data_IF_146439306932
#
_entry.id   IF_146439306932
#
_cell.length_a   1.000
_cell.length_b   1.000
_cell.length_c   1.000
_cell.angle_alpha   90.00
_cell.angle_beta   90.00
_cell.angle_gamma   90.00
#
_symmetry.space_group_name_H-M   'P 1'
#
loop_
_entity.id
_entity.type
_entity.pdbx_description
1 polymer ?
#
# COMPACT_ATOMS: atom_id res chain seq x y z
N UNK A 1 -10.27 -29.19 -30.51
CA UNK A 1 -9.22 -28.35 -30.31
C UNK A 1 -9.23 -27.32 -31.06
N UNK A 2 -9.63 -26.12 -30.14
CA UNK A 2 -9.60 -24.83 -30.94
C UNK A 2 -7.88 -24.45 -30.48
N UNK A 3 -6.99 -24.02 -30.73
CA UNK A 3 -5.57 -23.69 -30.59
C UNK A 3 -5.76 -22.17 -31.06
N UNK A 4 -5.95 -21.28 -30.67
CA UNK A 4 -6.26 -19.84 -30.47
C UNK A 4 -4.55 -19.87 -29.67
N UNK A 5 -3.92 -19.55 -30.47
CA UNK A 5 -2.32 -18.86 -30.34
C UNK A 5 -2.30 -17.75 -29.82
N UNK A 6 -2.81 -16.65 -29.45
CA UNK A 6 -3.13 -15.23 -29.74
C UNK A 6 -1.30 -15.48 -29.49
N UNK A 7 -1.33 -15.01 -30.53
CA UNK A 7 0.08 -14.38 -31.24
C UNK A 7 0.25 -12.49 -30.97
N UNK A 8 0.85 -12.63 -29.60
CA UNK A 8 1.05 -11.60 -29.13
C UNK A 8 1.90 -10.95 -30.01
N UNK A 9 1.78 -9.43 -30.11
CA UNK A 9 2.72 -8.28 -31.09
C UNK A 9 4.03 -8.28 -30.30
N UNK A 10 5.31 -8.18 -31.02
CA UNK A 10 6.68 -7.43 -30.51
C UNK A 10 6.33 -6.36 -29.22
N UNK A 11 5.56 -5.66 -29.87
CA UNK A 11 5.21 -4.29 -29.37
C UNK A 11 4.41 -4.92 -27.90
N UNK A 12 3.35 -5.75 -27.47
CA UNK A 12 2.61 -6.18 -26.92
C UNK A 12 3.48 -7.18 -25.74
N UNK A 13 4.69 -7.67 -26.31
CA UNK A 13 5.16 -8.05 -25.23
C UNK A 13 6.54 -7.36 -24.80
N UNK A 14 6.89 -6.02 -25.25
CA UNK A 14 7.75 -4.91 -24.79
C UNK A 14 7.09 -4.14 -23.96
N UNK A 15 5.60 -4.19 -23.91
CA UNK A 15 4.72 -3.31 -23.27
C UNK A 15 4.86 -4.47 -21.38
N UNK A 16 4.78 -5.40 -21.84
CA UNK A 16 4.31 -6.19 -20.72
C UNK A 16 6.01 -6.24 -20.33
N UNK A 17 6.73 -5.99 -20.37
CA UNK A 17 7.79 -6.31 -20.28
C UNK A 17 8.67 -4.79 -18.89
N UNK A 18 8.01 -3.50 -19.42
CA UNK A 18 7.99 -2.49 -18.87
C UNK A 18 7.48 -2.39 -17.35
N UNK A 19 8.81 -2.61 -16.71
CA UNK A 19 8.64 -3.08 -15.17
C UNK A 19 8.36 -1.43 -14.66
N UNK A 20 7.70 -1.29 -13.56
CA UNK A 20 7.19 -0.48 -12.69
C UNK A 20 8.65 0.15 -12.11
N UNK A 21 8.56 1.70 -12.50
CA UNK A 21 10.12 2.71 -12.04
C UNK A 21 9.29 2.98 -10.57
N UNK A 22 9.86 2.94 -9.33
CA UNK A 22 9.78 3.79 -8.40
C UNK A 22 10.84 4.59 -8.13
N UNK A 23 10.59 5.85 -8.36
CA UNK A 23 11.71 6.84 -7.90
C UNK A 23 11.74 7.54 -7.14
N UNK A 24 12.48 8.21 -6.13
CA UNK A 24 11.97 8.85 -4.83
C UNK A 24 13.56 9.66 -4.80
N UNK A 25 13.32 11.03 -4.83
CA UNK A 25 14.31 11.62 -4.07
C UNK A 25 14.38 12.40 -3.35
N UNK A 26 15.30 12.45 -1.71
CA UNK A 26 15.26 13.01 -0.81
C UNK A 26 16.31 13.82 0.00
N UNK A 27 15.75 15.07 0.49
CA UNK A 27 16.23 16.22 0.61
C UNK A 27 17.50 16.10 1.70
N UNK A 28 17.45 14.63 2.73
CA UNK A 28 18.73 14.33 3.44
C UNK A 28 19.42 13.17 2.90
N UNK A 29 18.88 12.69 1.85
CA UNK A 29 20.02 11.89 1.02
C UNK A 29 19.79 10.30 1.17
N UNK A 30 18.58 10.25 2.54
CA UNK A 30 18.34 9.03 2.99
C UNK A 30 18.05 7.58 2.17
N UNK A 31 18.20 6.52 2.59
CA UNK A 31 17.85 5.10 1.69
C UNK A 31 16.53 5.48 1.10
N UNK A 32 16.16 4.62 -0.15
CA UNK A 32 14.82 4.58 -0.71
C UNK A 32 14.72 3.30 -0.24
N UNK A 33 13.62 3.19 0.82
CA UNK A 33 13.31 1.32 1.07
C UNK A 33 13.28 0.46 -0.49
N UNK A 34 14.17 -0.96 0.04
CA UNK A 34 14.06 -1.53 -1.33
C UNK A 34 13.29 -2.20 -1.72
N UNK A 35 12.68 -1.93 -3.20
CA UNK A 35 11.43 -2.69 -3.31
C UNK A 35 12.03 -4.27 -3.17
N UNK A 36 10.68 -4.81 -2.72
CA UNK A 36 10.42 -6.20 -2.48
C UNK A 36 10.89 -7.00 -4.41
N UNK A 37 11.78 -8.13 -4.28
CA UNK A 37 11.64 -8.82 -5.28
C UNK A 37 10.52 -9.34 -4.95
N UNK A 38 9.92 -9.90 -5.99
CA UNK A 38 8.62 -10.52 -6.59
C UNK A 38 7.29 -9.84 -5.92
N UNK A 39 7.19 -8.92 -5.63
CA UNK A 39 5.92 -8.48 -5.24
C UNK A 39 5.92 -7.70 -6.54
N UNK A 40 6.89 -6.39 -6.96
CA UNK A 40 6.32 -6.66 -7.98
C UNK A 40 6.73 -6.41 -9.40
N UNK A 41 6.91 -7.58 -9.07
CA UNK A 41 7.75 -8.74 -10.78
C UNK A 41 6.58 -9.30 -12.01
N UNK A 42 5.07 -9.02 -11.20
CA UNK A 42 4.35 -9.34 -12.08
C UNK A 42 4.03 -7.92 -13.05
N UNK A 43 4.07 -8.04 -14.37
CA UNK A 43 3.72 -7.32 -15.09
C UNK A 43 2.54 -5.71 -14.66
N UNK A 44 2.59 -4.94 -15.29
CA UNK A 44 1.36 -4.18 -14.71
C UNK A 44 0.26 -4.51 -14.98
N UNK A 45 0.02 -5.11 -16.59
CA UNK A 45 -1.11 -5.59 -17.52
C UNK A 45 -1.54 -6.55 -16.74
N UNK A 46 -0.77 -7.24 -15.88
CA UNK A 46 -1.68 -8.55 -15.03
C UNK A 46 -2.30 -8.10 -13.80
N UNK A 47 -2.53 -6.63 -13.19
CA UNK A 47 -2.71 -6.45 -12.25
C UNK A 47 -4.01 -5.30 -12.09
N UNK A 48 -4.97 -5.41 -11.32
CA UNK A 48 -6.28 -4.56 -11.64
C UNK A 48 -5.32 -3.17 -10.74
N UNK A 49 -6.13 -1.68 -11.35
CA UNK A 49 -5.55 -0.79 -10.54
C UNK A 49 -5.80 -0.45 -9.16
N UNK A 50 -6.66 -1.32 -8.38
CA UNK A 50 -6.50 -1.65 -7.21
C UNK A 50 -5.87 -2.17 -6.62
N UNK A 51 -5.30 -3.82 -6.75
CA UNK A 51 -4.17 -4.27 -6.84
C UNK A 51 -2.70 -3.96 -6.86
N UNK A 52 -2.80 -2.96 -7.63
CA UNK A 52 -1.73 -2.16 -8.00
C UNK A 52 -1.55 -1.07 -6.95
N UNK A 53 -2.58 -0.13 -6.47
CA UNK A 53 -2.58 0.90 -5.38
C UNK A 53 -2.27 0.11 -3.94
N UNK A 54 -3.00 -1.01 -3.75
CA UNK A 54 -2.71 -1.37 -2.52
C UNK A 54 -1.49 -1.96 -2.01
N UNK A 55 -0.29 -2.77 -3.45
CA UNK A 55 1.08 -3.15 -3.07
C UNK A 55 1.70 -1.86 -2.53
N UNK A 56 1.42 -0.52 -3.17
CA UNK A 56 2.34 0.32 -3.32
C UNK A 56 2.43 1.20 -2.09
N UNK A 57 1.02 1.35 -1.69
CA UNK A 57 0.46 1.93 -0.26
C UNK A 57 1.38 0.71 0.92
N UNK A 58 1.28 -0.39 0.58
CA UNK A 58 2.20 -1.12 1.70
C UNK A 58 3.42 -0.33 1.69
N UNK A 59 4.16 -0.58 0.94
CA UNK A 59 5.51 0.19 0.89
C UNK A 59 5.53 1.34 1.48
N UNK A 60 4.54 2.63 1.10
CA UNK A 60 5.02 3.48 2.03
C UNK A 60 4.62 3.59 2.79
N UNK A 61 3.28 2.73 3.62
CA UNK A 61 3.34 2.44 5.25
C UNK A 61 4.41 1.95 6.22
N UNK A 62 5.13 1.26 4.88
CA UNK A 62 6.14 0.71 6.22
C UNK A 62 7.30 1.56 6.00
N UNK A 63 7.49 2.36 5.00
CA UNK A 63 9.05 3.54 4.93
C UNK A 63 8.62 3.91 5.94
N UNK A 64 7.50 4.64 6.02
CA UNK A 64 6.95 5.74 7.07
C UNK A 64 7.64 5.32 8.52
N UNK A 65 7.06 3.78 8.33
CA UNK A 65 6.59 3.36 9.93
C UNK A 65 7.68 3.19 10.42
N UNK A 66 9.39 2.96 9.51
CA UNK A 66 10.86 3.15 10.08
C UNK A 66 10.86 4.20 10.64
N UNK A 67 10.61 5.29 9.74
CA UNK A 67 11.15 6.28 10.08
C UNK A 67 10.39 6.90 11.70
N UNK A 68 9.48 6.20 12.31
CA UNK A 68 9.09 6.04 13.43
C UNK A 68 9.82 5.89 14.74
N UNK A 69 9.57 6.87 15.61
CA UNK A 69 10.30 6.44 17.16
C UNK A 69 9.42 5.45 18.18
N UNK A 70 9.92 5.37 19.29
CA UNK A 70 9.27 3.81 19.94
C UNK A 70 7.81 4.99 20.45
N UNK A 71 6.92 5.80 20.37
CA UNK A 71 6.40 6.82 21.19
C UNK A 71 5.00 6.62 19.82
N UNK A 72 5.42 7.11 18.79
CA UNK A 72 4.35 7.11 17.82
C UNK A 72 4.26 5.45 16.61
N UNK A 73 2.96 5.54 16.29
CA UNK A 73 2.40 4.70 15.35
C UNK A 73 2.41 5.39 13.95
N UNK A 74 1.64 5.21 13.27
CA UNK A 74 0.90 5.27 11.71
C UNK A 74 -0.68 5.72 11.71
N UNK A 75 -0.81 7.16 11.51
CA UNK A 75 -2.23 7.25 11.43
C UNK A 75 -2.43 7.50 9.85
N UNK A 76 -3.24 7.52 9.36
CA UNK A 76 -3.80 7.44 8.22
C UNK A 76 -5.08 8.62 8.02
N UNK A 77 -4.50 9.63 7.20
CA UNK A 77 -5.52 11.36 7.08
C UNK A 77 -6.00 11.02 5.82
N UNK A 78 -6.78 11.30 5.60
CA UNK A 78 -7.56 11.32 4.10
C UNK A 78 -7.58 13.02 3.83
N UNK A 79 -7.05 12.80 2.26
CA UNK A 79 -6.91 14.44 2.03
C UNK A 79 -8.17 14.92 1.21
N UNK A 80 -8.67 16.11 1.86
CA UNK A 80 -9.73 16.44 1.25
C UNK A 80 -11.00 16.03 1.91
N UNK A 81 -10.95 15.09 2.91
CA UNK A 81 -12.19 14.28 3.67
C UNK A 81 -11.89 14.91 5.16
N UNK A 82 -13.47 15.33 5.66
CA UNK A 82 -13.48 15.59 7.10
C UNK A 82 -13.35 14.33 8.10
N UNK A 83 -13.38 13.17 7.14
CA UNK A 83 -13.30 11.86 7.96
C UNK A 83 -11.93 11.74 9.18
N UNK A 84 -11.18 12.75 9.57
CA UNK A 84 -10.22 13.13 10.54
C UNK A 84 -9.16 11.82 10.08
N UNK A 85 -8.87 11.31 11.31
CA UNK A 85 -7.47 9.80 11.40
C UNK A 85 -7.98 8.95 11.95
N UNK A 86 -7.54 7.79 10.75
CA UNK A 86 -7.69 6.43 11.09
C UNK A 86 -6.46 6.35 11.63
N UNK A 87 -6.31 5.35 12.73
CA UNK A 87 -5.48 4.62 13.13
C UNK A 87 -5.36 3.21 12.55
N UNK A 88 -4.98 3.47 11.52
CA UNK A 88 -4.89 2.19 10.48
C UNK A 88 -4.23 0.53 11.28
N UNK A 89 -5.35 -0.51 11.33
CA UNK A 89 -5.48 -1.53 11.83
C UNK A 89 -5.36 -2.94 10.51
N UNK A 90 -5.89 -2.01 8.80
CA UNK A 90 -5.56 -3.62 8.14
C UNK A 90 -6.01 -2.53 6.42
N UNK A 91 -5.99 -3.13 5.23
CA UNK A 91 -5.98 -2.67 4.25
C UNK A 91 -6.41 -3.96 3.21
N UNK A 92 -7.11 -3.41 2.58
CA UNK A 92 -7.63 -4.86 1.04
C UNK A 92 -7.90 -4.08 0.42
N UNK A 93 -8.06 -4.75 -1.02
CA UNK A 93 -8.83 -4.02 -2.18
C UNK A 93 -9.72 -4.94 -2.61
N UNK A 94 -10.16 -4.79 -3.64
CA UNK A 94 -11.27 -5.22 -4.92
C UNK A 94 -11.26 -5.02 -5.75
N UNK A 95 -11.12 -6.22 -6.80
CA UNK A 95 -10.59 -5.89 -8.00
C UNK A 95 -11.96 -5.25 -8.71
N UNK A 96 -12.03 -4.30 -9.97
CA UNK A 96 -10.63 -3.75 -10.50
C UNK A 96 -10.08 -2.69 -9.61
N UNK A 97 -11.44 -1.59 -8.61
CA UNK A 97 -11.31 -0.33 -8.57
C UNK A 97 -11.13 0.16 -7.26
N UNK A 98 -11.52 -0.80 -6.53
CA UNK A 98 -11.80 -0.25 -4.73
C UNK A 98 -10.86 -0.73 -4.06
N UNK A 99 -9.99 -0.08 -2.78
CA UNK A 99 -9.46 -0.06 -1.67
C UNK A 99 -9.93 0.24 -0.38
N UNK A 100 -10.28 -0.36 0.40
CA UNK A 100 -10.28 -0.19 1.49
C UNK A 100 -9.19 0.03 2.84
N UNK A 101 -9.12 0.92 3.86
CA UNK A 101 -9.01 0.91 4.81
C UNK A 101 -9.51 0.64 6.13
N UNK A 102 -9.27 -0.21 7.31
CA UNK A 102 -9.90 -0.26 8.86
C UNK A 102 -9.09 -0.39 10.12
N UNK A 103 -9.74 0.52 10.77
CA UNK A 103 -9.11 0.90 11.86
C UNK A 103 -9.71 1.31 13.14
N UNK A 104 -9.33 2.22 13.41
CA UNK A 104 -10.19 2.95 14.69
C UNK A 104 -9.44 4.09 14.42
N UNK A 105 -11.23 5.30 15.03
CA UNK A 105 -10.82 6.67 14.81
C UNK A 105 -10.37 7.11 16.30
N UNK A 106 -10.52 8.54 16.28
CA UNK A 106 -9.59 8.97 17.83
C UNK A 106 -10.71 9.39 18.93
N UNK A 107 -11.72 8.61 18.78
CA UNK A 107 -12.78 8.22 19.93
C UNK A 107 -12.73 6.16 20.13
N UNK A 108 -11.71 5.79 19.30
CA UNK A 108 -11.54 4.33 19.76
C UNK A 108 -12.56 3.76 18.78
N UNK A 109 -13.60 4.34 18.46
CA UNK A 109 -14.76 3.55 17.36
C UNK A 109 -14.35 3.15 16.39
N UNK A 110 -14.88 1.61 16.08
CA UNK A 110 -14.17 0.82 14.22
C UNK A 110 -14.63 1.92 13.31
N UNK A 111 -13.76 2.07 12.76
CA UNK A 111 -13.92 3.22 11.23
C UNK A 111 -13.54 2.25 10.09
N UNK A 112 -14.01 2.26 9.04
CA UNK A 112 -13.62 1.34 7.87
C UNK A 112 -13.98 2.54 6.30
N UNK A 113 -13.01 2.80 5.85
CA UNK A 113 -12.90 3.97 4.42
C UNK A 113 -12.94 2.62 3.44
N UNK A 114 -13.59 3.19 2.73
CA UNK A 114 -14.20 2.54 1.67
C UNK A 114 -13.76 3.68 0.40
N UNK A 115 -12.66 3.43 -0.56
CA UNK A 115 -12.32 4.47 -1.70
C UNK A 115 -12.32 3.63 -3.18
N UNK A 116 -12.60 4.67 -3.61
CA UNK A 116 -12.42 4.18 -5.57
C UNK A 116 -10.64 4.61 -6.04
N UNK A 117 -10.09 3.81 -6.44
CA UNK A 117 -8.59 4.09 -6.91
C UNK A 117 -8.27 5.31 -6.97
N UNK A 118 -8.98 5.63 -8.10
CA UNK A 118 -9.46 7.34 -8.42
C UNK A 118 -9.26 8.19 -8.10
N UNK A 119 -10.14 8.28 -6.71
CA UNK A 119 -9.88 9.01 -5.60
C UNK A 119 -8.70 9.28 -4.85
N UNK A 120 -7.79 8.25 -4.83
CA UNK A 120 -7.73 7.73 -3.62
C UNK A 120 -5.87 9.06 -3.49
N UNK A 121 -6.54 9.55 -2.14
CA UNK A 121 -5.47 10.53 -1.68
C UNK A 121 -5.28 10.14 -0.20
N UNK A 122 -4.16 9.89 0.15
CA UNK A 122 -3.56 9.87 1.37
C UNK A 122 -2.87 10.48 1.75
N UNK A 123 -2.81 10.05 3.43
CA UNK A 123 -2.13 10.94 4.32
C UNK A 123 -1.33 10.31 5.18
N UNK A 124 -0.38 9.73 5.06
CA UNK A 124 0.38 8.99 6.42
C UNK A 124 0.95 10.13 7.79
N UNK A 125 0.90 10.09 9.04
CA UNK A 125 0.45 10.75 10.49
C UNK A 125 1.63 10.05 11.44
N UNK A 126 2.29 11.03 11.58
CA UNK A 126 2.84 10.03 13.15
C UNK A 126 1.82 10.42 14.12
N UNK A 127 1.14 8.88 14.86
CA UNK A 127 0.03 9.03 16.03
C UNK A 127 0.68 8.93 17.37
N UNK A 128 0.31 9.37 18.40
CA UNK A 128 0.79 8.66 19.58
C UNK A 128 0.22 7.75 19.30
N UNK A 129 1.32 6.49 20.26
CA UNK A 129 0.95 5.30 20.42
C UNK A 129 0.19 4.66 21.52
N UNK A 130 -1.47 3.73 21.42
CA UNK A 130 -1.74 3.25 22.49
C UNK A 130 -1.48 3.24 23.95
N UNK A 131 -1.67 3.47 24.42
CA UNK A 131 -1.39 3.29 25.88
C UNK A 131 -1.35 2.19 26.15
N UNK A 132 -1.99 1.35 25.69
CA UNK A 132 -2.13 0.07 26.27
C UNK A 132 -1.51 -1.20 25.72
N UNK A 133 -0.76 -0.45 24.09
CA UNK A 133 0.46 -1.44 23.90
C UNK A 133 1.56 -1.32 24.30
N UNK A 134 2.55 -2.63 24.32
CA UNK A 134 4.00 -2.24 24.97
C UNK A 134 4.71 -1.78 23.81
N UNK A 135 4.53 -1.99 22.77
CA UNK A 135 5.28 -1.49 21.98
C UNK A 135 4.36 -0.75 20.54
N UNK A 136 5.35 -0.17 19.51
CA UNK A 136 4.10 1.01 18.64
C UNK A 136 3.79 -0.63 17.60
N UNK A 137 2.60 -0.75 17.29
CA UNK A 137 1.44 -1.34 16.06
C UNK A 137 2.04 -0.89 15.18
N UNK A 138 3.18 -1.91 14.27
CA UNK A 138 3.82 -1.45 12.78
C UNK A 138 2.99 -2.34 12.00
N UNK A 139 1.49 -1.89 11.29
CA UNK A 139 1.26 -2.85 10.34
C UNK A 139 1.51 -2.93 8.80
N UNK A 140 2.43 -1.65 8.66
CA UNK A 140 3.23 -2.20 7.31
C UNK A 140 3.70 -2.87 7.10
N UNK A 141 4.85 -3.70 8.28
CA UNK A 141 5.83 -4.46 8.25
C UNK A 141 4.56 -6.07 7.65
N UNK A 142 3.47 -6.03 8.75
CA UNK A 142 2.58 -7.28 8.57
C UNK A 142 2.12 -7.34 7.65
N UNK A 143 1.54 -6.24 7.04
CA UNK A 143 0.62 -5.91 5.41
C UNK A 143 2.02 -6.23 4.34
N UNK A 144 3.53 -6.07 4.64
CA UNK A 144 4.60 -6.54 3.72
C UNK A 144 4.66 -8.49 3.73
N UNK A 145 4.87 -8.48 4.73
CA UNK A 145 4.80 -10.15 5.08
C UNK A 145 3.12 -10.64 4.71
N UNK A 146 2.48 -10.63 4.57
CA UNK A 146 1.26 -10.96 4.04
C UNK A 146 1.08 -10.96 2.66
N UNK A 147 1.84 -9.92 1.85
CA UNK A 147 1.67 -9.86 0.95
C UNK A 147 3.01 -10.35 0.15
N UNK A 148 4.01 -10.67 0.48
CA UNK A 148 5.18 -11.75 0.08
C UNK A 148 4.75 -13.00 0.21
N UNK A 149 3.62 -13.60 1.11
CA UNK A 149 3.02 -14.96 1.11
C UNK A 149 2.19 -15.07 -0.15
N UNK A 150 1.74 -13.64 -0.28
CA UNK A 150 0.20 -13.72 -1.45
C UNK A 150 0.90 -13.77 -2.80
N UNK A 151 2.02 -13.48 -2.76
CA UNK A 151 2.98 -13.08 -4.08
C UNK A 151 3.45 -14.58 -4.16
N UNK A 152 3.65 -15.93 -3.88
CA UNK A 152 3.84 -17.32 -4.66
C UNK A 152 2.98 -17.90 -5.06
#
# INVERSE_FOLDING_TARGET
>A
MNNDRLIATSAEAVEDSILPCRHEARADGGATVALPENVIDKPMKSKSPAAWAYERLILYIQQFEESLDADHEVGMGFAGGDAGVLRIEGMGYFDPDIVTFSGRDSSGARMQLVQHVSQLSVVLRATPKEPAHAEPARIGFRLRADLEKTGT
#
